data_IF_362905834548
#
_entry.id   IF_362905834548
#
_cell.length_a   1.000
_cell.length_b   1.000
_cell.length_c   1.000
_cell.angle_alpha   90.00
_cell.angle_beta   90.00
_cell.angle_gamma   90.00
#
_symmetry.space_group_name_H-M   'P 1'
#
loop_
_entity.id
_entity.type
_entity.pdbx_description
1 polymer ?
2 non-polymer ?
3 water ?
#
# COMPACT_ATOMS: atom_id res chain seq x y z
N UNK A 13 -5.67 10.75 -6.77
CA UNK A 13 -4.42 11.57 -6.76
C UNK A 13 -3.33 10.79 -7.51
N UNK A 14 -2.55 11.47 -8.35
CA UNK A 14 -1.49 10.81 -9.11
C UNK A 14 -0.35 10.39 -8.19
N UNK A 15 0.01 9.12 -8.22
CA UNK A 15 1.08 8.64 -7.36
C UNK A 15 2.42 9.24 -7.77
N UNK A 16 3.24 9.57 -6.78
CA UNK A 16 4.57 10.12 -7.03
C UNK A 16 5.62 9.23 -6.35
N UNK A 17 6.71 8.95 -7.04
CA UNK A 17 7.76 8.13 -6.46
C UNK A 17 8.57 8.92 -5.43
N UNK A 18 9.59 8.29 -4.85
CA UNK A 18 10.42 8.93 -3.83
C UNK A 18 11.17 10.18 -4.30
N UNK A 19 11.32 10.33 -5.61
CA UNK A 19 12.01 11.48 -6.16
C UNK A 19 11.05 12.58 -6.58
N UNK A 20 9.76 12.37 -6.34
CA UNK A 20 8.76 13.37 -6.69
C UNK A 20 8.23 13.30 -8.11
N UNK A 21 8.49 12.20 -8.81
CA UNK A 21 8.02 12.04 -10.18
C UNK A 21 6.74 11.24 -10.24
N UNK A 22 5.82 11.62 -11.13
CA UNK A 22 4.56 10.90 -11.30
C UNK A 22 4.90 9.47 -11.68
N UNK A 23 4.15 8.50 -11.17
CA UNK A 23 4.43 7.12 -11.51
C UNK A 23 3.75 6.78 -12.84
N UNK A 24 4.55 6.50 -13.86
CA UNK A 24 4.03 6.12 -15.17
C UNK A 24 4.04 4.59 -15.21
N UNK A 25 2.85 4.00 -15.18
CA UNK A 25 2.68 2.54 -15.13
C UNK A 25 3.61 1.68 -16.00
N UNK A 26 3.61 1.92 -17.30
CA UNK A 26 4.44 1.14 -18.22
C UNK A 26 5.92 1.20 -17.86
N UNK A 27 6.38 2.37 -17.39
CA UNK A 27 7.78 2.54 -17.02
C UNK A 27 8.10 1.86 -15.69
N UNK A 28 7.18 2.01 -14.74
CA UNK A 28 7.32 1.41 -13.41
C UNK A 28 7.50 -0.11 -13.52
N UNK A 29 6.66 -0.73 -14.35
CA UNK A 29 6.71 -2.18 -14.55
C UNK A 29 7.99 -2.69 -15.23
N UNK A 30 8.78 -1.78 -15.81
CA UNK A 30 10.03 -2.18 -16.46
C UNK A 30 11.17 -2.26 -15.46
N UNK A 31 11.08 -1.50 -14.38
CA UNK A 31 12.14 -1.45 -13.38
C UNK A 31 11.80 -2.03 -12.02
N UNK A 32 10.56 -2.47 -11.84
CA UNK A 32 10.16 -3.05 -10.57
C UNK A 32 9.74 -4.49 -10.82
N UNK A 33 10.53 -5.42 -10.29
CA UNK A 33 10.29 -6.84 -10.47
C UNK A 33 8.98 -7.34 -9.89
N UNK A 34 8.44 -8.42 -10.48
CA UNK A 34 7.18 -8.97 -9.97
C UNK A 34 7.36 -9.25 -8.47
N UNK A 35 6.34 -8.92 -7.69
CA UNK A 35 6.42 -9.13 -6.25
C UNK A 35 7.00 -7.93 -5.52
N UNK A 36 7.39 -6.90 -6.25
CA UNK A 36 7.96 -5.71 -5.64
C UNK A 36 6.91 -4.91 -4.86
N UNK A 37 7.32 -4.31 -3.75
CA UNK A 37 6.45 -3.45 -2.93
C UNK A 37 7.33 -2.23 -2.64
N UNK A 38 7.00 -1.10 -3.26
CA UNK A 38 7.77 0.12 -3.09
C UNK A 38 6.84 1.27 -2.65
N UNK A 39 7.34 2.11 -1.76
CA UNK A 39 6.56 3.25 -1.28
C UNK A 39 6.47 4.38 -2.29
N UNK A 40 5.29 4.98 -2.37
CA UNK A 40 5.05 6.12 -3.24
C UNK A 40 4.24 7.11 -2.41
N UNK A 41 4.00 8.29 -2.95
CA UNK A 41 3.23 9.28 -2.23
C UNK A 41 1.77 9.07 -2.66
N UNK A 42 0.90 8.73 -1.71
CA UNK A 42 -0.50 8.50 -2.04
C UNK A 42 -1.50 9.57 -1.64
N UNK A 43 -2.70 9.13 -1.27
CA UNK A 43 -3.78 10.04 -0.87
C UNK A 43 -3.35 10.87 0.34
N UNK A 44 -3.57 12.17 0.23
CA UNK A 44 -3.21 13.12 1.29
C UNK A 44 -1.72 13.07 1.62
N UNK A 45 -0.92 12.60 0.66
CA UNK A 45 0.51 12.51 0.83
C UNK A 45 1.02 11.29 1.59
N UNK A 46 0.12 10.45 2.10
CA UNK A 46 0.53 9.27 2.86
C UNK A 46 1.36 8.28 2.08
N UNK A 47 2.45 7.78 2.68
CA UNK A 47 3.28 6.80 1.97
C UNK A 47 2.38 5.60 1.69
N UNK A 48 2.34 5.18 0.43
CA UNK A 48 1.48 4.10 0.01
C UNK A 48 2.25 3.12 -0.87
N UNK A 49 2.12 1.84 -0.56
CA UNK A 49 2.80 0.81 -1.34
C UNK A 49 2.15 0.53 -2.69
N UNK A 50 2.97 0.61 -3.74
CA UNK A 50 2.54 0.28 -5.09
C UNK A 50 3.10 -1.15 -5.21
N UNK A 51 2.26 -2.11 -5.57
CA UNK A 51 2.70 -3.50 -5.66
C UNK A 51 2.64 -4.10 -7.06
N UNK A 52 3.73 -4.74 -7.47
CA UNK A 52 3.79 -5.39 -8.78
C UNK A 52 3.42 -6.83 -8.49
N UNK A 53 2.33 -7.27 -9.12
CA UNK A 53 1.82 -8.62 -8.95
C UNK A 53 2.74 -9.68 -9.54
N UNK A 54 2.43 -10.93 -9.22
CA UNK A 54 3.16 -12.09 -9.69
C UNK A 54 3.25 -12.15 -11.21
N UNK A 55 2.16 -11.76 -11.87
CA UNK A 55 2.08 -11.79 -13.32
C UNK A 55 2.56 -10.50 -14.00
N UNK A 56 3.36 -9.72 -13.29
CA UNK A 56 3.90 -8.49 -13.84
C UNK A 56 2.86 -7.42 -14.20
N UNK A 57 1.85 -7.24 -13.35
CA UNK A 57 0.85 -6.20 -13.57
C UNK A 57 0.75 -5.47 -12.23
N UNK A 58 0.31 -4.23 -12.23
CA UNK A 58 0.17 -3.51 -10.98
C UNK A 58 -1.06 -4.00 -10.24
N UNK A 59 -0.95 -4.11 -8.92
CA UNK A 59 -2.07 -4.55 -8.11
C UNK A 59 -3.15 -3.46 -8.19
N UNK A 60 -4.40 -3.87 -8.03
CA UNK A 60 -5.53 -2.95 -8.11
C UNK A 60 -5.80 -2.16 -6.84
N UNK A 61 -4.95 -2.33 -5.84
CA UNK A 61 -5.09 -1.60 -4.59
C UNK A 61 -3.71 -1.22 -4.09
N UNK A 62 -3.65 -0.13 -3.35
CA UNK A 62 -2.41 0.34 -2.77
C UNK A 62 -2.59 0.15 -1.28
N UNK A 63 -1.48 -0.03 -0.56
CA UNK A 63 -1.52 -0.23 0.89
C UNK A 63 -0.89 0.95 1.59
N UNK A 64 -1.71 1.70 2.33
CA UNK A 64 -1.25 2.88 3.08
C UNK A 64 -0.28 2.36 4.13
N UNK A 65 0.97 2.80 4.08
CA UNK A 65 2.01 2.35 5.01
C UNK A 65 2.05 2.99 6.42
N UNK A 66 1.08 3.84 6.74
CA UNK A 66 1.04 4.49 8.04
C UNK A 66 0.49 3.54 9.11
N UNK A 67 1.36 3.10 10.01
CA UNK A 67 0.98 2.18 11.09
C UNK A 67 -0.27 2.67 11.84
N UNK A 68 -1.17 1.76 12.17
CA UNK A 68 -2.39 2.14 12.86
C UNK A 68 -2.22 2.31 14.36
N UNK A 69 -1.00 2.10 14.85
CA UNK A 69 -0.73 2.29 16.28
C UNK A 69 -0.40 3.77 16.49
N UNK A 70 0.80 4.18 16.08
CA UNK A 70 1.22 5.55 16.28
C UNK A 70 1.70 6.29 15.02
N UNK A 71 1.57 5.65 13.86
CA UNK A 71 1.95 6.37 12.66
C UNK A 71 3.34 6.28 12.09
N UNK A 72 4.13 5.31 12.52
CA UNK A 72 5.44 5.14 11.91
C UNK A 72 5.16 4.54 10.53
N UNK A 73 6.11 4.67 9.60
CA UNK A 73 5.96 4.11 8.26
C UNK A 73 6.47 2.67 8.31
N UNK A 74 5.60 1.74 7.97
CA UNK A 74 5.93 0.32 8.03
C UNK A 74 6.61 -0.25 6.78
N UNK A 75 7.84 -0.79 6.92
CA UNK A 75 8.56 -1.37 5.79
C UNK A 75 8.06 -2.79 5.50
N UNK A 76 8.33 -3.29 4.30
CA UNK A 76 7.93 -4.63 3.94
C UNK A 76 9.11 -5.58 4.18
N UNK A 77 8.81 -6.74 4.76
CA UNK A 77 9.80 -7.78 5.04
C UNK A 77 9.52 -8.86 4.00
N UNK A 78 10.29 -8.86 2.92
CA UNK A 78 10.10 -9.84 1.85
C UNK A 78 10.29 -11.29 2.31
N UNK A 79 11.24 -11.51 3.21
CA UNK A 79 11.53 -12.86 3.71
C UNK A 79 10.33 -13.53 4.39
N UNK A 80 9.52 -12.74 5.08
CA UNK A 80 8.35 -13.28 5.79
C UNK A 80 7.01 -12.87 5.18
N UNK A 81 7.05 -12.03 4.16
CA UNK A 81 5.82 -11.57 3.52
C UNK A 81 4.92 -10.87 4.51
N UNK A 82 5.53 -9.95 5.26
CA UNK A 82 4.82 -9.18 6.25
C UNK A 82 5.36 -7.76 6.26
N UNK A 83 4.52 -6.82 6.67
CA UNK A 83 4.93 -5.43 6.84
C UNK A 83 5.13 -5.45 8.36
N UNK A 84 6.31 -5.04 8.81
CA UNK A 84 6.63 -5.07 10.24
C UNK A 84 7.11 -3.69 10.68
N UNK A 85 6.41 -3.10 11.64
CA UNK A 85 6.72 -1.75 12.12
C UNK A 85 7.92 -1.73 13.06
N UNK A 86 8.94 -0.95 12.71
CA UNK A 86 10.15 -0.84 13.53
C UNK A 86 9.94 -0.05 14.82
N UNK A 87 8.84 0.69 14.94
CA UNK A 87 8.62 1.46 16.14
C UNK A 87 8.25 0.63 17.36
N UNK A 88 7.16 -0.14 17.29
CA UNK A 88 6.76 -0.96 18.43
C UNK A 88 6.45 -2.40 18.04
N UNK A 89 6.84 -2.78 16.82
CA UNK A 89 6.67 -4.15 16.37
C UNK A 89 5.37 -4.66 15.79
N UNK A 90 4.43 -3.77 15.48
CA UNK A 90 3.17 -4.21 14.88
C UNK A 90 3.48 -4.97 13.57
N UNK A 91 2.68 -5.99 13.29
CA UNK A 91 2.87 -6.81 12.09
C UNK A 91 1.59 -6.90 11.28
N UNK A 92 1.72 -6.99 9.96
CA UNK A 92 0.58 -7.09 9.05
C UNK A 92 0.95 -8.07 7.95
N UNK A 93 -0.01 -8.82 7.42
CA UNK A 93 0.30 -9.77 6.34
C UNK A 93 0.61 -9.03 5.04
N UNK A 94 0.85 -9.76 3.95
CA UNK A 94 1.19 -9.08 2.70
C UNK A 94 0.11 -8.22 2.04
N UNK A 95 -1.10 -8.26 2.59
CA UNK A 95 -2.19 -7.44 2.06
C UNK A 95 -2.50 -6.32 3.05
N UNK A 96 -1.69 -6.26 4.11
CA UNK A 96 -1.88 -5.23 5.12
C UNK A 96 -2.81 -5.56 6.27
N UNK A 97 -3.33 -6.79 6.32
CA UNK A 97 -4.25 -7.19 7.40
C UNK A 97 -3.44 -7.31 8.69
N UNK A 98 -3.91 -6.71 9.78
CA UNK A 98 -3.15 -6.76 11.03
C UNK A 98 -2.98 -8.18 11.57
N UNK A 99 -1.74 -8.49 11.93
CA UNK A 99 -1.37 -9.80 12.43
C UNK A 99 -0.83 -9.76 13.87
N UNK A 100 -0.28 -8.62 14.28
CA UNK A 100 0.23 -8.48 15.63
C UNK A 100 0.15 -7.03 16.09
N UNK A 101 -0.22 -6.82 17.36
CA UNK A 101 -0.33 -5.48 17.91
C UNK A 101 1.03 -4.85 18.18
N UNK A 102 1.08 -3.64 18.77
CA UNK A 102 -0.05 -2.90 19.36
C UNK A 102 -1.08 -2.32 18.39
N UNK A 103 -0.77 -2.23 17.10
CA UNK A 103 -1.72 -1.70 16.12
C UNK A 103 -3.00 -2.53 16.19
N UNK A 104 -4.17 -1.88 16.34
CA UNK A 104 -5.45 -2.58 16.43
C UNK A 104 -6.14 -2.82 15.09
N UNK A 105 -5.70 -2.11 14.05
CA UNK A 105 -6.34 -2.20 12.74
C UNK A 105 -5.41 -2.49 11.55
N UNK A 106 -6.00 -3.01 10.48
CA UNK A 106 -5.25 -3.32 9.27
C UNK A 106 -4.83 -2.03 8.59
N UNK A 107 -3.76 -2.08 7.81
CA UNK A 107 -3.33 -0.90 7.08
C UNK A 107 -4.47 -0.50 6.14
N UNK A 108 -4.70 0.80 6.00
CA UNK A 108 -5.75 1.31 5.13
C UNK A 108 -5.45 0.99 3.66
N UNK A 109 -6.49 1.01 2.83
CA UNK A 109 -6.35 0.72 1.41
C UNK A 109 -6.73 1.93 0.58
N UNK A 110 -6.35 1.87 -0.68
CA UNK A 110 -6.67 2.89 -1.67
C UNK A 110 -6.84 2.08 -2.94
N UNK A 111 -7.69 2.53 -3.85
CA UNK A 111 -7.84 1.84 -5.13
C UNK A 111 -6.67 2.33 -5.98
N UNK A 112 -6.12 1.45 -6.80
CA UNK A 112 -5.00 1.79 -7.67
C UNK A 112 -5.49 1.62 -9.11
N UNK A 113 -5.50 2.71 -9.86
CA UNK A 113 -5.97 2.71 -11.24
C UNK A 113 -4.93 3.44 -12.09
N UNK A 114 -5.05 3.35 -13.41
CA UNK A 114 -4.12 4.03 -14.30
C UNK A 114 -4.95 4.96 -15.18
N UNK A 115 -4.54 6.23 -15.23
CA UNK A 115 -5.23 7.24 -16.01
C UNK A 115 -4.21 7.95 -16.90
N UNK A 116 -4.40 7.82 -18.21
CA UNK A 116 -3.47 8.39 -19.20
C UNK A 116 -2.03 7.99 -18.89
N UNK A 117 -1.86 6.70 -18.62
CA UNK A 117 -0.55 6.14 -18.33
C UNK A 117 -0.01 6.36 -16.94
N UNK A 118 -0.69 7.19 -16.15
CA UNK A 118 -0.24 7.49 -14.80
C UNK A 118 -1.00 6.70 -13.76
N UNK A 119 -0.30 6.26 -12.72
CA UNK A 119 -0.93 5.51 -11.64
C UNK A 119 -1.64 6.52 -10.74
N UNK A 120 -2.90 6.26 -10.43
CA UNK A 120 -3.64 7.16 -9.56
C UNK A 120 -4.25 6.38 -8.41
N UNK A 121 -4.20 6.96 -7.22
CA UNK A 121 -4.80 6.33 -6.06
C UNK A 121 -6.13 7.05 -5.87
N UNK A 122 -7.14 6.31 -5.44
CA UNK A 122 -8.46 6.87 -5.25
C UNK A 122 -9.02 6.25 -3.96
N UNK A 123 -9.78 7.04 -3.18
CA UNK A 123 -10.37 6.56 -1.92
C UNK A 123 -11.09 5.20 -1.99
N UNK A 124 -10.90 4.38 -0.96
CA UNK A 124 -11.52 3.08 -0.87
C UNK A 124 -12.60 3.13 0.21
N UNK A 125 -13.86 3.03 -0.20
CA UNK A 125 -14.97 3.04 0.74
C UNK A 125 -15.79 1.76 0.69
N UNK A 126 -15.48 0.88 -0.26
CA UNK A 126 -16.23 -0.36 -0.33
C UNK A 126 -15.69 -1.34 0.71
N UNK A 127 -16.37 -2.47 0.85
CA UNK A 127 -15.96 -3.51 1.80
C UNK A 127 -14.46 -3.77 1.81
N UNK A 128 -13.91 -3.95 3.01
CA UNK A 128 -12.51 -4.26 3.15
C UNK A 128 -12.45 -5.70 2.65
N UNK A 129 -11.88 -5.91 1.46
CA UNK A 129 -11.82 -7.24 0.86
C UNK A 129 -11.10 -8.30 1.69
N UNK A 130 -10.30 -7.86 2.65
CA UNK A 130 -9.54 -8.78 3.48
C UNK A 130 -10.32 -9.45 4.61
N UNK A 131 -11.42 -8.84 5.02
CA UNK A 131 -12.18 -9.38 6.14
C UNK A 131 -13.71 -9.35 6.00
N UNK A 132 -14.21 -8.55 5.07
CA UNK A 132 -15.65 -8.44 4.90
C UNK A 132 -16.20 -7.29 5.74
N UNK A 133 -15.36 -6.71 6.59
CA UNK A 133 -15.78 -5.60 7.44
C UNK A 133 -15.76 -4.30 6.63
N UNK A 134 -16.51 -3.31 7.09
CA UNK A 134 -16.52 -2.02 6.42
C UNK A 134 -15.14 -1.42 6.67
N UNK A 135 -14.65 -0.59 5.74
CA UNK A 135 -13.33 -0.01 5.96
C UNK A 135 -13.37 0.91 7.18
N UNK A 136 -12.43 0.74 8.11
CA UNK A 136 -12.41 1.57 9.31
C UNK A 136 -11.98 3.01 9.01
N UNK A 137 -11.19 3.18 7.95
CA UNK A 137 -10.67 4.50 7.56
C UNK A 137 -11.66 5.40 6.83
N UNK A 138 -12.69 4.81 6.24
CA UNK A 138 -13.70 5.58 5.53
C UNK A 138 -14.92 5.78 6.41
N UNK A 139 -14.74 5.58 7.71
CA UNK A 139 -15.79 5.72 8.72
C UNK A 139 -16.72 4.51 8.67
X LIG B 1 3.87 1.01 14.49
X LIG B 1 3.81 1.63 17.13
X LIG B 1 4.17 -0.47 16.30
X LIG B 1 3.94 3.16 15.41
#
# INVERSE_FOLDING_TARGET
FVPPGGGAGTGGTIAKDALGNDVIAAEWLKTHAPGDRTLTQGLKGDPTYLVVESDKTLATFGINAVCTHLGCVVPFNAAENKFICPCHGSQYNNQGRVVRGPAPLSLALAHCDVDDGKVVFVPWTETDFRTGEAPWWSA
FES FE1 FE2 S1 S2
#
